data_IF_592345970688
#
_entry.id   IF_592345970688
#
_cell.length_a   1.000
_cell.length_b   1.000
_cell.length_c   1.000
_cell.angle_alpha   90.00
_cell.angle_beta   90.00
_cell.angle_gamma   90.00
#
_symmetry.space_group_name_H-M   'P 1'
#
loop_
_entity.id
_entity.type
_entity.pdbx_description
1 polymer ?
#
# COMPACT_ATOMS: atom_id res chain seq x y z
N UNK A 1 -0.05 10.77 13.93
CA UNK A 1 0.98 9.41 14.59
C UNK A 1 1.43 8.76 13.54
N UNK A 2 2.79 8.37 13.90
CA UNK A 2 3.67 7.47 12.74
C UNK A 2 4.10 6.17 13.37
N UNK A 3 4.07 5.00 12.39
CA UNK A 3 4.89 4.42 13.45
C UNK A 3 6.09 4.49 13.84
N UNK A 4 7.06 5.19 13.49
CA UNK A 4 8.48 5.27 13.71
C UNK A 4 7.94 6.05 15.26
N UNK A 5 7.12 6.80 15.09
CA UNK A 5 6.89 7.38 16.43
C UNK A 5 6.36 6.70 17.32
N UNK A 6 6.17 5.30 18.00
CA UNK A 6 4.96 4.22 18.40
C UNK A 6 6.29 4.75 19.80
N UNK A 7 5.95 4.94 20.76
CA UNK A 7 6.25 4.88 22.26
C UNK A 7 7.26 3.46 22.78
N UNK A 8 8.40 3.37 22.95
CA UNK A 8 9.45 2.73 23.18
C UNK A 8 8.59 1.33 24.28
N UNK A 9 7.86 2.15 25.08
CA UNK A 9 7.25 1.67 25.92
C UNK A 9 5.64 1.49 25.29
N UNK A 10 4.60 -0.16 26.27
CA UNK A 10 2.97 0.18 26.10
C UNK A 10 2.83 1.35 27.21
N UNK A 11 3.31 1.49 28.31
CA UNK A 11 2.97 2.14 29.48
C UNK A 11 2.94 3.67 29.14
N UNK A 12 3.54 4.57 28.22
CA UNK A 12 3.40 5.23 27.66
C UNK A 12 1.78 5.80 27.97
N UNK A 13 1.40 7.14 28.54
CA UNK A 13 0.46 7.94 28.07
C UNK A 13 0.29 7.99 26.80
N UNK A 14 0.75 7.84 25.75
CA UNK A 14 0.81 8.23 24.44
C UNK A 14 0.22 7.02 23.69
N UNK A 15 0.27 6.03 24.11
CA UNK A 15 0.43 4.60 23.50
C UNK A 15 -1.58 4.29 23.69
N UNK A 16 -1.85 4.87 24.09
CA UNK A 16 -3.51 4.20 24.16
C UNK A 16 -4.40 5.13 22.93
N UNK A 17 -3.65 6.06 22.45
CA UNK A 17 -4.03 7.09 21.09
C UNK A 17 -3.42 6.41 20.11
N UNK A 18 -2.78 4.96 19.72
CA UNK A 18 -2.31 4.49 18.57
C UNK A 18 -3.53 3.12 18.78
N UNK A 19 -3.83 2.34 20.13
CA UNK A 19 -4.45 1.40 20.21
C UNK A 19 -6.00 1.82 19.62
N UNK A 20 -6.75 3.49 19.84
CA UNK A 20 -7.47 4.18 19.00
C UNK A 20 -7.73 4.02 18.14
N UNK A 21 -6.52 4.25 16.89
CA UNK A 21 -6.27 4.56 15.77
C UNK A 21 -6.62 2.81 15.26
N UNK A 22 -6.16 1.85 15.74
CA UNK A 22 -6.34 0.48 15.10
C UNK A 22 -7.56 0.64 15.90
N UNK A 23 -8.17 0.40 16.88
CA UNK A 23 -9.75 -0.27 17.06
C UNK A 23 -10.57 1.16 16.08
N UNK A 24 -10.47 2.42 15.95
CA UNK A 24 -10.99 2.76 14.74
C UNK A 24 -10.90 2.32 13.13
N UNK A 25 -10.06 1.62 13.17
CA UNK A 25 -9.62 1.12 11.81
C UNK A 25 -10.67 -0.22 11.88
N UNK A 26 -10.63 -1.15 12.94
CA UNK A 26 -11.28 -2.34 12.64
C UNK A 26 -12.66 -2.31 13.01
N UNK A 27 -13.19 -1.16 13.89
CA UNK A 27 -14.48 -1.20 13.79
C UNK A 27 -15.12 -0.45 12.77
N UNK A 28 -14.67 -0.04 11.52
CA UNK A 28 -15.15 0.36 10.35
C UNK A 28 -14.47 -0.65 9.33
N UNK A 29 -14.02 -1.48 9.80
CA UNK A 29 -13.53 -2.64 8.91
C UNK A 29 -14.78 -3.77 8.95
N UNK A 30 -15.11 -3.77 10.31
CA UNK A 30 -16.14 -5.24 10.59
C UNK A 30 -17.46 -4.84 9.96
N UNK A 31 -17.73 -3.31 9.68
CA UNK A 31 -19.04 -2.72 9.12
C UNK A 31 -18.10 -3.09 7.34
N UNK A 32 -17.54 -3.43 7.18
CA UNK A 32 -17.14 -3.19 5.43
C UNK A 32 -17.34 -2.16 4.78
N UNK A 33 -16.58 -0.52 5.47
CA UNK A 33 -16.33 0.56 5.38
C UNK A 33 -15.08 1.32 4.93
N UNK A 34 -14.63 0.39 5.96
CA UNK A 34 -12.41 0.50 5.88
C UNK A 34 -11.81 -0.74 5.42
N UNK A 35 -11.12 -0.92 4.15
CA UNK A 35 -10.25 -1.97 3.53
C UNK A 35 -8.43 -1.25 4.09
N UNK A 36 -7.84 -2.38 4.39
CA UNK A 36 -6.41 -1.90 4.01
C UNK A 36 -5.90 -3.22 3.56
N UNK A 37 -4.57 -2.63 2.22
CA UNK A 37 -3.73 -3.37 1.59
C UNK A 37 -2.18 -2.95 1.80
N UNK A 38 -1.34 -3.77 2.03
CA UNK A 38 -0.27 -3.58 1.89
C UNK A 38 0.72 -4.44 0.56
N UNK A 39 1.73 -3.92 0.30
CA UNK A 39 2.29 -5.10 -0.72
C UNK A 39 3.76 -5.16 0.20
N UNK A 40 4.24 -6.47 0.09
CA UNK A 40 5.91 -6.51 0.45
C UNK A 40 6.54 -6.98 -0.36
N UNK A 41 7.30 -6.51 -0.29
CA UNK A 41 8.54 -6.48 -2.00
C UNK A 41 10.17 -6.63 -1.37
N UNK A 42 10.35 -7.71 -1.42
CA UNK A 42 11.57 -7.47 -1.23
C UNK A 42 13.21 -7.08 -1.91
N UNK A 43 13.63 -6.27 -1.44
CA UNK A 43 15.07 -5.17 -2.05
C UNK A 43 15.47 -5.81 -3.17
N UNK A 44 15.92 -7.44 -2.70
CA UNK A 44 17.06 -8.07 -3.05
C UNK A 44 16.46 -8.68 -4.46
N UNK A 45 14.85 -9.02 -4.52
CA UNK A 45 14.48 -9.58 -5.31
C UNK A 45 14.01 -8.63 -6.58
N UNK A 46 13.75 -7.70 -6.41
CA UNK A 46 12.84 -6.61 -6.96
C UNK A 46 13.89 -4.85 -7.21
N UNK A 47 14.52 -4.93 -8.78
CA UNK A 47 15.07 -3.33 -8.40
C UNK A 47 14.01 -2.62 -9.24
N UNK A 48 13.88 -1.84 -8.13
CA UNK A 48 13.07 -0.60 -8.39
C UNK A 48 13.74 0.73 -9.75
N UNK A 49 14.92 0.52 -10.07
CA UNK A 49 15.67 1.48 -11.11
C UNK A 49 15.46 0.74 -13.08
N UNK A 50 14.98 -0.35 -12.83
CA UNK A 50 15.55 -1.66 -13.99
C UNK A 50 15.34 -0.76 -15.20
N UNK A 51 16.61 -0.71 -15.60
CA UNK A 51 17.34 0.12 -16.47
C UNK A 51 16.52 0.15 -18.10
N UNK A 52 15.89 -1.14 -18.40
CA UNK A 52 14.91 -1.92 -19.48
C UNK A 52 13.76 -1.03 -19.23
N UNK A 53 12.85 -1.27 -18.19
CA UNK A 53 11.48 -0.53 -18.04
C UNK A 53 11.57 1.25 -17.59
N UNK A 54 12.54 1.44 -16.50
CA UNK A 54 12.26 2.50 -16.05
C UNK A 54 13.54 3.58 -16.03
N UNK A 55 14.48 2.96 -16.90
CA UNK A 55 15.72 3.68 -17.63
C UNK A 55 16.61 4.40 -16.97
N UNK A 56 16.69 3.67 -15.12
CA UNK A 56 17.42 3.89 -14.09
C UNK A 56 16.61 5.24 -12.88
N UNK A 57 14.95 5.03 -13.65
CA UNK A 57 14.79 5.99 -12.23
C UNK A 57 13.50 5.12 -11.50
N UNK A 58 13.91 5.45 -10.15
CA UNK A 58 13.67 4.88 -8.61
C UNK A 58 12.58 5.55 -8.63
N UNK A 59 12.00 6.31 -9.41
CA UNK A 59 10.40 7.26 -8.50
C UNK A 59 9.81 6.17 -9.57
N UNK A 60 9.93 6.20 -10.92
CA UNK A 60 8.84 5.50 -11.46
C UNK A 60 8.71 3.88 -11.16
N UNK A 61 9.72 3.13 -10.83
CA UNK A 61 9.69 1.94 -10.24
C UNK A 61 9.02 2.01 -8.97
N UNK A 62 8.64 2.87 -8.12
CA UNK A 62 7.91 3.02 -7.23
C UNK A 62 6.55 3.19 -7.52
N UNK A 63 6.58 4.65 -8.58
CA UNK A 63 5.06 4.33 -8.71
C UNK A 63 4.31 3.52 -9.39
N UNK A 64 4.72 2.27 -10.24
CA UNK A 64 4.52 1.44 -10.78
C UNK A 64 4.29 0.32 -9.54
N UNK A 65 4.86 0.25 -8.57
CA UNK A 65 4.29 -0.49 -7.06
C UNK A 65 2.80 0.03 -6.67
N UNK A 66 2.74 1.23 -6.39
CA UNK A 66 1.11 2.01 -6.73
C UNK A 66 0.39 1.62 -7.34
N UNK A 67 0.73 1.44 -8.67
CA UNK A 67 -0.11 0.95 -9.95
C UNK A 67 -0.32 -0.61 -9.41
N UNK A 68 0.24 -1.25 -9.20
CA UNK A 68 0.07 -2.69 -8.49
C UNK A 68 -0.56 -2.92 -7.27
N UNK A 69 -0.70 -1.76 -7.02
CA UNK A 69 -1.35 -2.26 -5.34
C UNK A 69 -3.16 -1.77 -5.57
N UNK A 70 -2.80 -1.10 -6.37
CA UNK A 70 -4.60 0.28 -6.88
C UNK A 70 -5.08 -0.29 -7.76
N UNK A 71 -4.42 -1.10 -9.25
CA UNK A 71 -5.09 -1.46 -10.14
C UNK A 71 -6.23 -2.59 -9.62
N UNK A 72 -5.56 -3.74 -8.54
CA UNK A 72 -6.32 -4.74 -7.94
C UNK A 72 -7.40 -4.11 -7.35
N UNK A 73 -7.91 -3.35 -6.88
CA UNK A 73 -8.96 -2.46 -5.97
C UNK A 73 -9.55 -2.09 -7.13
N UNK A 74 -9.42 -1.64 -8.22
CA UNK A 74 -10.64 -0.64 -9.26
C UNK A 74 -11.50 -1.74 -9.47
N UNK A 75 -12.99 -1.16 -9.72
CA UNK A 75 -13.88 -2.19 -9.73
C UNK A 75 -14.99 -1.39 -11.00
N UNK A 76 -15.47 -2.01 -11.84
CA UNK A 76 -16.52 -1.09 -12.84
C UNK A 76 -17.49 -0.57 -12.06
N UNK A 77 -17.79 0.39 -13.30
CA UNK A 77 -18.84 1.48 -12.99
C UNK A 77 -18.86 2.58 -11.53
N UNK A 78 -17.37 2.34 -10.97
CA UNK A 78 -16.96 3.20 -9.27
C UNK A 78 -16.26 4.24 -10.12
N UNK A 79 -16.21 5.50 -9.50
CA UNK A 79 -15.11 6.64 -9.72
C UNK A 79 -14.67 6.74 -8.41
N UNK A 80 -13.27 6.63 -8.38
CA UNK A 80 -11.91 6.77 -7.25
C UNK A 80 -11.48 7.95 -7.37
N UNK A 81 -11.44 8.39 -6.31
CA UNK A 81 -10.96 10.10 -6.00
C UNK A 81 -9.92 9.00 -4.96
N UNK A 82 -8.12 9.21 -5.22
CA UNK A 82 -7.57 8.58 -4.73
C UNK A 82 -6.62 9.61 -4.26
N UNK A 83 -5.76 9.19 -2.86
CA UNK A 83 -4.90 10.70 -2.11
C UNK A 83 -4.04 9.48 -1.45
N UNK A 84 -2.78 10.13 -1.55
CA UNK A 84 -1.52 9.57 -1.68
C UNK A 84 -1.15 10.40 -0.02
N UNK A 85 0.15 9.83 0.42
CA UNK A 85 0.86 10.65 1.70
C UNK A 85 1.98 11.68 0.70
N UNK A 86 1.78 12.42 0.96
CA UNK A 86 2.98 13.51 0.31
C UNK A 86 4.17 12.92 0.53
N UNK A 87 5.50 12.92 -0.23
CA UNK A 87 6.90 12.83 -0.42
C UNK A 87 7.50 13.41 -0.99
N UNK A 88 8.66 13.73 -0.66
CA UNK A 88 9.92 14.41 -1.48
C UNK A 88 10.37 13.31 -2.23
N UNK A 89 9.79 13.75 -3.48
CA UNK A 89 10.33 13.29 -4.92
C UNK A 89 12.05 13.50 -5.21
N UNK A 90 12.55 12.35 -5.51
CA UNK A 90 14.18 12.96 -6.28
C UNK A 90 13.74 13.11 -7.69
N UNK A 91 14.16 14.62 -8.39
CA UNK A 91 13.59 14.80 -9.50
C UNK A 91 14.84 13.85 -10.62
N UNK A 92 14.31 12.87 -11.05
CA UNK A 92 15.32 12.71 -12.42
C UNK A 92 15.36 13.62 -13.61
N UNK A 93 14.16 14.22 -13.98
CA UNK A 93 14.76 15.48 -14.49
C UNK A 93 13.89 16.82 -14.07
N UNK A 94 14.51 17.74 -14.90
CA UNK A 94 13.77 19.27 -14.80
C UNK A 94 12.19 19.37 -14.48
N UNK A 95 11.69 18.68 -15.43
CA UNK A 95 10.06 18.60 -16.01
C UNK A 95 9.94 17.47 -14.82
N UNK A 96 10.40 16.70 -14.00
CA UNK A 96 9.97 15.34 -13.07
C UNK A 96 9.50 16.05 -11.82
N UNK A 97 7.88 16.80 -11.47
CA UNK A 97 7.64 16.90 -10.59
C UNK A 97 6.82 15.98 -9.64
N UNK A 98 6.28 15.86 -8.22
CA UNK A 98 5.03 15.03 -7.55
C UNK A 98 3.25 15.02 -8.60
N UNK A 99 3.24 16.78 -8.95
CA UNK A 99 2.03 16.46 -10.19
C UNK A 99 2.52 15.73 -11.49
N UNK A 100 3.10 15.81 -12.10
CA UNK A 100 3.70 15.04 -13.46
C UNK A 100 3.12 13.22 -12.88
N UNK A 101 4.55 13.02 -11.82
CA UNK A 101 4.04 11.26 -11.30
C UNK A 101 2.74 11.02 -10.93
N UNK A 102 1.91 11.89 -10.59
CA UNK A 102 -0.02 11.52 -9.56
C UNK A 102 -0.15 11.46 -11.61
N UNK A 103 -0.03 12.35 -12.42
CA UNK A 103 -1.00 12.45 -13.57
C UNK A 103 -0.55 10.86 -14.14
N UNK A 104 0.74 11.09 -14.12
CA UNK A 104 0.96 9.89 -14.82
C UNK A 104 0.52 8.50 -14.37
N UNK A 105 0.41 8.28 -12.90
CA UNK A 105 -0.11 6.95 -12.35
C UNK A 105 -1.28 7.28 -12.62
N UNK A 106 -2.25 8.57 -12.61
CA UNK A 106 -3.84 7.83 -13.52
C UNK A 106 -3.86 7.55 -14.28
N UNK A 107 -3.07 8.02 -15.51
CA UNK A 107 -3.07 7.96 -16.74
C UNK A 107 -2.68 6.30 -16.66
N UNK A 108 -1.67 5.45 -16.22
CA UNK A 108 -1.49 4.37 -16.03
C UNK A 108 -2.49 3.46 -15.70
N UNK A 109 -2.96 3.57 -14.09
CA UNK A 109 -3.89 3.25 -13.79
C UNK A 109 -5.06 2.17 -14.58
N UNK A 110 -5.48 4.34 -15.41
CA UNK A 110 -7.21 4.14 -16.26
C UNK A 110 -6.51 3.47 -17.25
N UNK A 111 -5.51 3.22 -18.17
CA UNK A 111 -5.08 2.58 -19.68
C UNK A 111 -5.38 0.79 -18.99
N UNK A 112 -4.65 0.59 -17.63
CA UNK A 112 -4.45 -0.79 -17.52
C UNK A 112 -5.22 -1.73 -17.28
N UNK A 113 -6.54 -0.25 -16.69
CA UNK A 113 -8.01 -0.78 -16.58
C UNK A 113 -9.00 -0.98 -17.44
N UNK A 114 -8.42 -0.04 -18.43
CA UNK A 114 -9.21 0.02 -19.45
C UNK A 114 -8.85 -1.80 -20.33
N UNK A 115 -7.48 -1.59 -20.17
CA UNK A 115 -7.30 -2.52 -21.31
C UNK A 115 -7.47 -4.00 -20.43
N UNK A 116 -7.49 -4.17 -19.45
CA UNK A 116 -7.67 -5.52 -18.35
C UNK A 116 -9.23 -6.03 -18.79
N UNK A 117 -10.24 -4.93 -18.52
CA UNK A 117 -11.38 -5.32 -18.66
C UNK A 117 -11.80 -5.35 -19.90
N UNK A 118 -11.01 -4.42 -21.46
CA UNK A 118 -11.82 -4.58 -22.75
C UNK A 118 -11.07 -5.75 -23.64
N UNK A 119 -10.13 -6.54 -23.13
CA UNK A 119 -9.14 -7.69 -23.64
C UNK A 119 -10.23 -8.62 -24.58
N UNK A 120 -11.34 -8.82 -24.25
CA UNK A 120 -12.52 -9.46 -24.41
C UNK A 120 -14.08 -8.80 -25.44
N UNK A 121 -13.60 -6.90 -24.53
CA UNK A 121 -15.22 -6.57 -25.10
C UNK A 121 -15.43 -6.30 -26.69
N UNK A 122 -14.19 -6.10 -27.39
CA UNK A 122 -14.68 -6.24 -28.81
C UNK A 122 -15.22 -7.36 -29.57
N UNK A 123 -14.89 -8.41 -28.74
CA UNK A 123 -15.67 -10.16 -29.23
C UNK A 123 -17.16 -10.03 -29.24
N UNK A 124 -17.64 -8.82 -27.69
CA UNK A 124 -18.85 -9.07 -27.55
C UNK A 124 -20.07 -8.08 -27.70
N UNK A 125 -19.37 -7.08 -28.46
CA UNK A 125 -19.59 -5.68 -28.58
C UNK A 125 -20.24 -5.04 -27.69
N UNK A 126 -19.36 -4.77 -26.67
CA UNK A 126 -19.25 -4.10 -25.42
C UNK A 126 -18.97 -2.87 -25.84
N UNK A 127 -19.81 -1.84 -24.77
CA UNK A 127 -19.50 -0.34 -24.86
C UNK A 127 -18.17 -0.10 -24.38
N UNK A 128 -17.30 0.60 -24.75
CA UNK A 128 -15.95 1.08 -23.84
C UNK A 128 -16.58 1.66 -22.35
N UNK A 129 -15.81 1.09 -21.69
CA UNK A 129 -15.57 1.22 -19.95
C UNK A 129 -15.32 2.75 -19.65
N UNK A 130 -16.04 3.51 -18.81
CA UNK A 130 -15.42 4.48 -18.31
C UNK A 130 -14.17 4.43 -17.44
N UNK A 131 -12.72 5.16 -17.45
CA UNK A 131 -12.02 5.65 -17.02
C UNK A 131 -12.50 5.56 -15.72
N UNK A 132 -11.88 4.80 -14.36
CA UNK A 132 -12.89 4.98 -12.70
C UNK A 132 -11.62 6.06 -12.07
N UNK A 133 -10.90 6.09 -12.18
CA UNK A 133 -9.94 7.21 -11.42
C UNK A 133 -9.94 8.46 -12.18
N UNK A 134 -10.51 9.34 -11.28
CA UNK A 134 -10.62 10.85 -11.50
C UNK A 134 -9.91 11.59 -10.97
N UNK A 135 -9.21 11.40 -10.07
CA UNK A 135 -8.33 11.99 -9.08
C UNK A 135 -7.25 11.39 -8.36
N UNK A 136 -6.05 12.18 -8.52
CA UNK A 136 -5.02 11.13 -7.64
C UNK A 136 -4.45 12.83 -6.88
N UNK A 137 -4.05 12.71 -5.35
CA UNK A 137 -3.61 13.76 -5.05
C UNK A 137 -2.97 13.45 -3.55
N UNK A 138 -1.51 14.00 -3.85
CA UNK A 138 -1.06 14.41 -2.55
C UNK A 138 -1.29 14.97 -1.72
N UNK A 139 -1.28 14.39 -0.32
CA UNK A 139 -1.55 15.14 1.05
C UNK A 139 -0.47 14.97 2.29
N UNK A 140 -0.71 15.88 3.19
CA UNK A 140 -0.01 16.27 4.08
C UNK A 140 -0.29 15.08 5.13
N UNK A 141 0.57 13.76 5.77
CA UNK A 141 0.05 12.85 6.51
C UNK A 141 -0.50 13.52 7.76
N UNK A 142 0.24 14.71 8.30
CA UNK A 142 0.58 15.54 9.61
C UNK A 142 -0.82 15.34 10.12
N UNK A 143 -2.04 15.42 9.66
CA UNK A 143 -3.43 16.04 10.01
C UNK A 143 -4.58 14.94 9.10
N UNK A 144 -3.93 14.16 8.96
CA UNK A 144 -5.13 12.99 7.83
C UNK A 144 -4.81 11.68 8.70
N UNK A 145 -6.22 11.63 9.15
CA UNK A 145 -6.04 10.24 10.34
C UNK A 145 -5.98 9.00 9.57
N UNK A 146 -6.97 9.04 8.24
CA UNK A 146 -6.43 7.80 7.23
C UNK A 146 -5.17 7.08 7.20
N UNK A 147 -4.66 8.67 6.69
CA UNK A 147 -2.91 8.36 6.15
C UNK A 147 -2.40 7.92 7.42
N UNK A 148 -2.52 8.16 8.39
CA UNK A 148 -1.81 7.62 9.55
C UNK A 148 -2.16 6.52 10.34
N UNK A 149 -3.73 5.70 10.24
CA UNK A 149 -3.86 4.68 10.47
C UNK A 149 -3.64 3.76 8.91
N UNK A 150 -2.95 4.03 7.83
CA UNK A 150 -2.30 2.97 6.68
C UNK A 150 -0.60 3.07 7.24
N UNK A 151 0.26 4.27 7.75
CA UNK A 151 1.50 4.28 8.36
C UNK A 151 1.33 3.31 9.62
N UNK A 152 0.67 3.09 10.30
CA UNK A 152 0.58 2.45 11.70
C UNK A 152 0.24 1.00 11.18
N UNK A 153 -0.82 0.50 10.28
CA UNK A 153 -0.90 -0.83 9.85
C UNK A 153 0.18 -1.29 8.91
N UNK A 154 0.50 -0.85 8.11
CA UNK A 154 1.76 -0.91 7.19
C UNK A 154 2.90 -1.47 7.99
N UNK A 155 3.32 -0.19 8.87
CA UNK A 155 4.34 -0.53 10.01
C UNK A 155 4.19 -1.63 11.05
N UNK A 156 3.29 -2.18 10.99
CA UNK A 156 3.69 -3.06 12.08
C UNK A 156 3.97 -4.73 11.55
N UNK A 157 2.95 -4.63 9.87
CA UNK A 157 3.53 -4.90 9.21
C UNK A 157 5.01 -5.67 8.68
N UNK A 158 5.23 -4.60 8.46
CA UNK A 158 6.81 -4.56 7.89
C UNK A 158 7.69 -4.57 9.22
N UNK A 159 7.13 -4.45 10.27
CA UNK A 159 8.01 -4.92 11.54
C UNK A 159 7.48 -6.77 11.95
N UNK A 160 7.03 -6.84 11.43
CA UNK A 160 6.75 -8.50 11.65
C UNK A 160 7.88 -9.30 10.47
N UNK A 161 8.05 -8.92 8.81
CA UNK A 161 8.57 -9.44 7.78
C UNK A 161 9.43 -8.65 7.90
N UNK A 162 10.24 -7.69 8.66
CA UNK A 162 11.90 -7.15 8.47
C UNK A 162 12.49 -8.45 9.67
N UNK A 163 11.44 -8.78 10.55
CA UNK A 163 11.91 -9.71 11.82
C UNK A 163 12.17 -8.71 12.81
N UNK A 164 11.82 -7.66 12.88
CA UNK A 164 12.46 -6.86 14.05
C UNK A 164 11.83 -7.02 15.81
N UNK A 165 11.13 -7.61 15.14
CA UNK A 165 10.55 -8.64 16.45
C UNK A 165 11.47 -9.67 17.17
N UNK A 166 12.44 -10.05 16.59
CA UNK A 166 13.15 -11.31 16.74
C UNK A 166 14.82 -10.30 17.39
N UNK A 167 14.78 -9.06 17.51
CA UNK A 167 16.26 -8.46 17.59
C UNK A 167 16.07 -8.41 18.98
N UNK A 168 17.81 -8.40 19.81
CA UNK A 168 17.55 -8.00 21.37
C UNK A 168 17.63 -6.90 21.69
N UNK A 169 16.84 -6.26 21.10
CA UNK A 169 17.26 -4.35 21.45
C UNK A 169 15.71 -4.28 20.72
N UNK A 170 14.39 -5.27 20.51
CA UNK A 170 12.71 -5.15 20.47
C UNK A 170 12.22 -3.97 21.11
N UNK A 171 11.64 -3.18 20.24
CA UNK A 171 11.11 -2.11 20.94
C UNK A 171 9.74 -2.54 21.31
N UNK A 172 9.70 -2.29 22.79
CA UNK A 172 8.46 -3.00 23.58
C UNK A 172 7.27 -3.21 23.08
N UNK A 173 6.98 -1.54 22.89
CA UNK A 173 5.82 -1.08 22.35
C UNK A 173 5.32 -0.99 20.55
N UNK A 174 6.00 -1.31 20.79
CA UNK A 174 5.78 -1.32 18.75
C UNK A 174 5.66 -3.06 18.49
N UNK A 175 6.14 -3.98 19.39
CA UNK A 175 5.56 -5.73 19.84
C UNK A 175 4.08 -5.47 19.86
N UNK A 176 3.95 -4.75 21.59
CA UNK A 176 2.76 -4.73 21.81
C UNK A 176 1.76 -4.50 20.36
N UNK A 177 1.90 -3.17 20.09
CA UNK A 177 0.69 -2.75 19.19
C UNK A 177 0.87 -3.50 18.17
N UNK A 178 1.86 -4.56 17.84
CA UNK A 178 1.68 -5.19 16.15
C UNK A 178 1.13 -6.74 16.90
N UNK A 179 1.52 -6.84 18.12
CA UNK A 179 0.31 -7.93 18.58
C UNK A 179 -0.99 -7.75 18.52
N UNK A 180 -1.59 -7.03 19.42
CA UNK A 180 -2.47 -6.25 19.35
C UNK A 180 -3.30 -6.55 18.00
N UNK A 181 -2.71 -5.23 16.85
CA UNK A 181 -3.00 -5.92 15.63
C UNK A 181 -3.67 -7.32 15.05
N UNK A 182 -2.71 -8.03 15.48
CA UNK A 182 -2.85 -9.52 14.99
C UNK A 182 -3.70 -10.33 15.43
N UNK A 183 -4.20 -9.77 16.86
CA UNK A 183 -5.17 -10.17 17.91
C UNK A 183 -6.15 -10.02 17.68
N UNK A 184 -6.38 -8.94 16.76
CA UNK A 184 -7.96 -8.16 16.19
C UNK A 184 -8.06 -9.07 14.92
N UNK A 185 -7.48 -9.11 14.26
CA UNK A 185 -7.35 -10.63 13.24
C UNK A 185 -7.38 -12.02 13.12
N UNK A 186 -7.24 -12.69 14.54
CA UNK A 186 -7.94 -13.89 15.18
C UNK A 186 -6.27 -14.72 14.90
N UNK A 187 -5.08 -13.73 15.32
CA UNK A 187 -3.45 -14.60 14.70
C UNK A 187 -2.26 -14.23 15.75
N UNK A 188 -1.92 -14.77 15.89
CA UNK A 188 -0.54 -14.47 16.33
C UNK A 188 0.51 -14.13 16.22
N UNK A 189 0.58 -13.30 14.94
CA UNK A 189 1.58 -13.02 14.26
C UNK A 189 1.31 -12.03 12.52
N UNK A 190 1.61 -10.76 12.16
CA UNK A 190 1.23 -10.71 11.21
C UNK A 190 2.45 -10.92 9.66
N UNK A 191 3.12 -12.46 10.09
CA UNK A 191 4.25 -12.94 8.76
C UNK A 191 2.87 -13.81 8.42
N UNK A 192 2.03 -13.57 7.57
CA UNK A 192 1.23 -14.24 6.37
C UNK A 192 0.91 -13.32 5.16
N UNK A 193 0.33 -14.22 4.06
CA UNK A 193 -0.10 -13.62 3.14
C UNK A 193 -1.34 -13.79 3.15
N UNK A 194 -2.25 -12.96 2.45
CA UNK A 194 -3.93 -13.00 1.96
C UNK A 194 -4.26 -13.62 0.60
N UNK A 195 -5.23 -14.22 0.36
CA UNK A 195 -6.00 -14.48 -1.30
C UNK A 195 -6.45 -13.35 -1.58
N UNK A 196 -6.20 -13.06 -2.92
CA UNK A 196 -6.63 -11.87 -3.61
C UNK A 196 -7.96 -11.39 -3.55
N UNK A 197 -9.04 -11.83 -3.25
CA UNK A 197 -10.36 -11.99 -2.78
C UNK A 197 -10.37 -11.30 -1.45
N UNK A 198 -9.45 -11.72 -0.90
CA UNK A 198 -9.57 -11.07 0.45
C UNK A 198 -9.66 -9.43 0.49
N UNK A 199 -10.76 -8.62 1.27
CA UNK A 199 -10.64 -7.30 1.03
C UNK A 199 -10.54 -6.89 2.28
N UNK A 200 -10.14 -7.30 3.54
CA UNK A 200 -10.75 -6.97 4.84
C UNK A 200 -9.42 -6.56 5.23
N UNK A 201 -8.31 -7.16 5.19
CA UNK A 201 -7.06 -7.19 5.72
C UNK A 201 -5.85 -8.13 4.88
N UNK A 202 -5.20 -7.14 3.84
CA UNK A 202 -4.31 -7.68 2.47
C UNK A 202 -3.45 -7.48 2.61
N UNK A 203 -2.70 -8.68 2.50
CA UNK A 203 -0.35 -8.64 2.91
C UNK A 203 -0.68 -9.25 1.66
N UNK A 204 -0.25 -9.03 0.58
CA UNK A 204 0.82 -9.54 -0.65
C UNK A 204 1.85 -9.10 -0.58
N UNK A 205 2.34 -10.47 -1.01
CA UNK A 205 3.93 -10.51 -1.25
C UNK A 205 4.36 -10.49 -2.78
N UNK A 206 4.92 -9.67 -3.19
CA UNK A 206 5.48 -8.82 -5.03
C UNK A 206 6.71 -10.40 -4.81
N UNK A 207 6.40 -11.54 -5.30
CA UNK A 207 7.16 -12.07 -5.44
C UNK A 207 7.91 -12.10 -7.18
N UNK A 208 9.18 -11.23 -7.28
CA UNK A 208 9.69 -11.75 -8.76
C UNK A 208 10.84 -12.46 -9.16
N UNK A 209 11.16 -13.26 -8.28
CA UNK A 209 11.94 -14.15 -8.45
C UNK A 209 11.37 -15.45 -9.19
N UNK A 210 9.95 -15.54 -9.40
CA UNK A 210 9.69 -16.74 -10.47
C UNK A 210 9.76 -16.25 -12.11
N UNK A 211 10.00 -15.18 -11.77
CA UNK A 211 9.99 -14.15 -13.34
C UNK A 211 11.62 -14.57 -14.23
N UNK A 212 12.89 -14.67 -12.80
CA UNK A 212 14.23 -15.03 -13.53
C UNK A 212 14.43 -16.17 -13.88
N UNK A 213 13.30 -17.44 -13.73
CA UNK A 213 13.48 -18.36 -14.47
C UNK A 213 13.00 -18.45 -15.72
N UNK A 214 12.80 -17.75 -16.30
CA UNK A 214 12.73 -17.57 -18.02
C UNK A 214 14.17 -16.35 -18.67
N UNK A 215 15.17 -16.82 -17.87
CA UNK A 215 16.36 -16.45 -19.13
C UNK A 215 17.23 -17.36 -19.49
#
# INVERSE_FOLDING_TARGET
MKWTKVPPSANSKYFKAYEKLVDLYFEYNSKNIMFFRTLIVNKNDYDFTHEKFYKGDYEEGFYNLYCQLILNWLQKSNEYHIRIAHRPIKKASRDDCEEFRLNWLKEKLNNKFESTINKYSWFFGYQKVKPPVITIESREARERRLIQIADILMGAVGFYWNKEHLKSNVRNGKLTLAKYIASKLGRNDLLFTTKWNDKRFNIFLFDTSKTKLKK
#
